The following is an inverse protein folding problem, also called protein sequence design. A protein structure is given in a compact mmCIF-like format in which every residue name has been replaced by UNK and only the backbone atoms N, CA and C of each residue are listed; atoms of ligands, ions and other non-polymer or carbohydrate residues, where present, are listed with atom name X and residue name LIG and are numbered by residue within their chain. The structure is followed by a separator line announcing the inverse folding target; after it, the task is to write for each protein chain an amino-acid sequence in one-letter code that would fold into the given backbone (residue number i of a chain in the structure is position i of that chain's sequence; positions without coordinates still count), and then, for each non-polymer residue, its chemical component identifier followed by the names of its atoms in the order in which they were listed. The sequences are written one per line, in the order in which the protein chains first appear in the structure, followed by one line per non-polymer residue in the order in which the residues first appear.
data_IF_958445191592
#
_entry.id   IF_958445191592
#
_cell.length_a   1.000
_cell.length_b   1.000
_cell.length_c   1.000
_cell.angle_alpha   90.00
_cell.angle_beta   90.00
_cell.angle_gamma   90.00
#
_symmetry.space_group_name_H-M   'P 1'
#
loop_
_entity.id
_entity.type
_entity.pdbx_description
1 polymer ?
#
# COMPACT_ATOMS: atom_id res chain seq x y z
N UNK A 1 16.59 -23.43 2.98
CA UNK A 1 15.99 -22.58 2.50
C UNK A 1 14.60 -21.84 3.63
N UNK A 2 15.13 -21.08 4.53
CA UNK A 2 14.22 -20.40 4.85
C UNK A 2 13.05 -19.85 4.55
N UNK A 3 11.95 -20.06 4.96
CA UNK A 3 10.52 -19.17 4.01
C UNK A 3 10.83 -18.19 4.78
N UNK A 4 11.16 -16.82 3.89
CA UNK A 4 10.99 -15.36 4.44
C UNK A 4 9.40 -15.54 4.68
N UNK A 5 9.64 -15.02 6.45
CA UNK A 5 8.53 -14.69 7.01
C UNK A 5 7.87 -13.65 6.40
N UNK A 6 6.54 -14.14 6.28
CA UNK A 6 5.38 -12.97 5.64
C UNK A 6 4.75 -12.38 6.73
N UNK A 7 4.90 -11.22 7.17
CA UNK A 7 4.70 -10.37 8.44
C UNK A 7 3.95 -8.80 8.19
N UNK A 8 4.53 -8.29 7.17
CA UNK A 8 3.96 -7.17 6.38
C UNK A 8 3.66 -7.18 5.10
N UNK A 9 3.19 -6.18 4.80
CA UNK A 9 3.16 -6.13 2.82
C UNK A 9 3.65 -4.47 2.67
N UNK A 10 4.25 -4.39 1.99
CA UNK A 10 4.67 -3.02 1.33
C UNK A 10 3.90 -2.90 -0.30
N UNK A 11 2.86 -1.87 -0.09
CA UNK A 11 1.80 -1.46 -1.31
C UNK A 11 2.36 -0.47 -1.64
N UNK A 12 2.60 -0.55 -3.39
CA UNK A 12 2.64 0.10 -4.43
C UNK A 12 1.70 1.26 -4.72
N UNK A 13 1.93 2.42 -4.62
CA UNK A 13 0.96 3.54 -5.36
C UNK A 13 1.73 4.39 -6.64
N UNK A 14 0.84 4.66 -7.65
CA UNK A 14 1.82 5.64 -8.61
C UNK A 14 0.99 6.67 -8.32
N UNK A 15 1.29 7.96 -7.49
CA UNK A 15 0.27 9.47 -7.79
C UNK A 15 0.65 9.84 -8.65
N UNK A 16 0.88 9.77 -10.15
CA UNK A 16 0.61 10.20 -11.17
C UNK A 16 -0.56 9.64 -11.65
N UNK A 17 -1.01 8.31 -11.42
CA UNK A 17 -2.24 7.26 -11.74
C UNK A 17 -3.10 7.70 -11.00
N UNK A 18 -2.83 7.89 -9.98
CA UNK A 18 -3.82 6.96 -8.88
C UNK A 18 -3.88 8.47 -7.50
N UNK A 19 -4.92 8.78 -7.61
CA UNK A 19 -4.54 10.37 -6.61
C UNK A 19 -4.92 10.18 -5.18
N UNK A 20 -4.19 9.42 -4.87
CA UNK A 20 -4.61 9.37 -2.98
C UNK A 20 -4.95 10.07 -2.06
N UNK A 21 -4.04 11.33 -2.40
CA UNK A 21 -4.40 12.32 -1.53
C UNK A 21 -6.34 12.52 -1.43
N UNK A 22 -7.17 12.57 -2.59
CA UNK A 22 -8.21 12.67 -2.66
C UNK A 22 -8.99 11.59 -1.70
N UNK A 23 -8.29 10.54 -1.25
CA UNK A 23 -9.28 9.39 -0.41
C UNK A 23 -8.46 9.12 0.88
N UNK A 24 -7.40 9.18 1.28
CA UNK A 24 -6.54 9.09 2.66
C UNK A 24 -6.44 10.62 3.09
N UNK A 25 -7.49 11.08 4.32
CA UNK A 25 -7.23 12.40 4.41
C UNK A 25 -6.35 13.10 5.04
N UNK A 26 -5.94 14.59 5.14
CA UNK A 26 -4.87 15.23 6.04
C UNK A 26 -5.42 15.33 7.60
N UNK A 27 -6.36 14.98 7.91
CA UNK A 27 -6.70 15.33 9.28
C UNK A 27 -6.32 13.90 9.90
N UNK A 28 -6.09 13.25 10.03
CA UNK A 28 -5.34 11.77 10.93
C UNK A 28 -6.37 10.77 11.12
N UNK A 29 -7.44 10.80 10.10
CA UNK A 29 -8.64 9.69 10.08
C UNK A 29 -8.50 9.01 9.32
N UNK A 30 -8.48 7.55 9.41
CA UNK A 30 -8.52 6.34 8.80
C UNK A 30 -9.58 6.28 7.71
N UNK A 31 -8.72 5.97 6.38
CA UNK A 31 -9.35 5.71 4.97
C UNK A 31 -9.89 4.26 5.19
N UNK A 32 -10.75 3.78 4.67
CA UNK A 32 -10.83 2.17 4.14
C UNK A 32 -11.13 2.54 2.23
N UNK A 33 -10.01 2.03 1.83
CA UNK A 33 -9.61 1.46 0.57
C UNK A 33 -9.90 0.30 -0.17
N UNK A 34 -10.45 -0.33 -1.00
CA UNK A 34 -10.66 -1.01 -1.72
C UNK A 34 -9.57 -1.55 -2.87
N UNK A 35 -8.53 -1.80 -2.32
CA UNK A 35 -7.16 -1.80 -3.17
C UNK A 35 -7.19 -2.84 -4.14
N UNK A 36 -7.12 -2.49 -5.42
CA UNK A 36 -7.00 -3.70 -6.75
C UNK A 36 -5.39 -4.33 -6.24
N UNK A 37 -5.53 -5.79 -5.97
CA UNK A 37 -3.90 -6.51 -5.66
C UNK A 37 -4.27 -7.72 -6.91
N UNK A 38 -3.05 -8.76 -7.06
CA UNK A 38 -3.34 -9.92 -7.72
C UNK A 38 -3.09 -11.00 -6.84
N UNK A 39 -3.33 -10.88 -5.86
CA UNK A 39 -3.21 -11.91 -4.71
C UNK A 39 -3.98 -13.21 -4.64
N UNK A 40 -4.47 -13.99 -4.08
CA UNK A 40 -5.28 -15.16 -4.34
C UNK A 40 -6.39 -14.76 -2.35
N UNK A 41 -7.42 -15.20 -2.52
CA UNK A 41 -8.48 -15.11 -1.58
C UNK A 41 -7.67 -16.15 -0.50
N UNK A 42 -7.93 -15.46 1.21
CA UNK A 42 -6.87 -16.49 1.74
C UNK A 42 -5.55 -16.50 1.98
N UNK A 43 -4.82 -15.76 1.41
CA UNK A 43 -3.23 -15.38 1.16
C UNK A 43 -2.69 -14.39 1.87
N UNK A 44 -3.63 -13.65 2.71
CA UNK A 44 -3.17 -12.24 3.49
C UNK A 44 -4.25 -12.31 4.72
N UNK A 45 -3.50 -12.49 6.07
CA UNK A 45 -4.44 -12.51 6.87
C UNK A 45 -5.07 -11.35 7.50
N UNK A 46 -5.92 -11.44 7.80
CA UNK A 46 -6.37 -9.69 9.07
C UNK A 46 -5.86 -9.10 9.64
N UNK A 47 -5.47 -7.93 9.51
CA UNK A 47 -4.93 -6.64 10.66
C UNK A 47 -3.05 -7.02 10.08
N UNK A 48 -2.83 -7.79 8.53
CA UNK A 48 -1.38 -7.57 8.45
C UNK A 48 -1.26 -6.15 8.13
N UNK A 49 -0.08 -5.87 9.01
CA UNK A 49 0.70 -4.30 8.66
C UNK A 49 0.82 -4.11 7.54
N UNK A 50 0.65 -2.69 6.21
CA UNK A 50 0.71 -2.41 5.64
C UNK A 50 1.43 -1.03 5.21
N UNK A 51 2.43 -0.91 4.26
CA UNK A 51 3.04 0.05 4.37
C UNK A 51 2.98 0.96 3.26
N UNK A 52 2.29 2.33 2.36
CA UNK A 52 2.23 2.66 1.21
C UNK A 52 3.31 3.46 0.75
N UNK A 53 4.26 3.02 -0.02
CA UNK A 53 4.86 3.50 -0.92
C UNK A 53 4.42 4.25 -1.76
N UNK A 54 4.86 5.73 -2.28
CA UNK A 54 4.50 6.27 -3.56
C UNK A 54 6.02 5.72 -4.69
N UNK A 55 5.31 5.48 -5.63
CA UNK A 55 6.71 5.56 -6.21
C UNK A 55 6.77 6.82 -7.30
N UNK A 56 8.62 6.77 -8.02
CA UNK A 56 9.17 7.86 -9.08
C UNK A 56 9.29 9.23 -7.70
N UNK A 57 9.98 8.73 -6.54
CA UNK A 57 10.70 9.42 -6.17
C UNK A 57 9.40 9.96 -4.64
N UNK A 58 8.17 9.74 -4.77
CA UNK A 58 6.93 10.17 -3.64
C UNK A 58 7.91 9.40 -2.20
N UNK A 59 7.94 8.77 -1.76
CA UNK A 59 8.08 8.01 -0.04
C UNK A 59 7.08 7.44 0.27
N UNK A 60 6.98 7.60 1.65
CA UNK A 60 5.61 6.75 1.77
C UNK A 60 4.56 7.67 2.04
N UNK A 61 3.32 7.29 1.65
CA UNK A 61 1.93 8.07 1.41
C UNK A 61 1.65 7.80 2.48
N UNK A 62 1.16 6.51 3.20
CA UNK A 62 0.25 5.97 4.05
C UNK A 62 0.83 4.93 5.01
N UNK A 63 0.59 4.43 6.29
CA UNK A 63 0.30 3.33 7.10
C UNK A 63 -1.04 2.33 7.08
N UNK A 64 -1.05 1.21 7.77
CA UNK A 64 -1.94 1.07 8.33
C UNK A 64 -2.49 -0.91 8.02
N UNK A 65 -3.20 -1.37 8.09
CA UNK A 65 -3.54 -3.02 7.89
C UNK A 65 -4.19 -3.13 7.01
N UNK A 66 -4.93 -4.58 6.64
CA UNK A 66 -5.70 -5.40 5.95
C UNK A 66 -6.81 -5.12 6.78
N UNK A 67 -8.16 -4.90 6.03
CA UNK A 67 -9.16 -5.13 6.64
C UNK A 67 -10.51 -6.23 6.26
N UNK A 68 -9.93 -6.54 4.92
CA UNK A 68 -10.50 -7.92 4.71
C UNK A 68 -9.95 -8.70 3.77
N UNK A 69 -10.36 -10.26 3.72
CA UNK A 69 -10.02 -11.00 2.32
C UNK A 69 -9.70 -10.79 1.26
N UNK A 70 -9.48 -11.08 0.20
CA UNK A 70 -9.09 -10.74 -1.10
C UNK A 70 -10.47 -11.00 -1.83
N UNK A 71 -11.62 -10.04 -2.58
CA UNK A 71 -12.44 -10.67 -3.14
C UNK A 71 -13.12 -9.84 -4.37
N UNK A 72 -13.65 -10.67 -5.41
CA UNK A 72 -14.28 -9.45 -6.57
C UNK A 72 -15.22 -8.41 -6.07
N UNK A 73 -15.01 -7.11 -6.52
CA UNK A 73 -15.79 -5.53 -5.90
C UNK A 73 -15.49 -5.10 -6.85
N UNK A 74 -16.60 -4.05 -7.35
CA UNK A 74 -17.09 -2.87 -8.52
C UNK A 74 -16.23 -1.80 -7.64
N UNK A 75 -15.00 -1.36 -8.54
CA UNK A 75 -14.51 0.25 -8.06
C UNK A 75 -15.55 1.16 -8.10
N UNK A 76 -15.30 2.07 -7.41
CA UNK A 76 -15.90 3.05 -7.14
C UNK A 76 -15.71 4.31 -9.03
N UNK A 77 -17.40 4.88 -9.21
CA UNK A 77 -18.22 5.31 -9.82
C UNK A 77 -16.69 6.59 -10.12
N UNK A 78 -16.82 7.43 -9.06
CA UNK A 78 -16.31 8.31 -8.91
C UNK A 78 -14.43 7.97 -8.76
N UNK A 79 -13.91 6.97 -9.51
CA UNK A 79 -12.67 6.67 -9.08
C UNK A 79 -11.24 7.73 -9.21
N UNK A 80 -11.23 7.79 -8.00
CA UNK A 80 -9.28 8.50 -8.60
C UNK A 80 -8.11 8.74 -8.95
N UNK A 81 -8.40 7.33 -10.13
CA UNK A 81 -7.34 7.69 -11.42
C UNK A 81 -7.49 8.85 -12.37
N UNK A 82 -6.61 9.23 -12.91
CA UNK A 82 -6.44 10.34 -13.92
C UNK A 82 -7.47 9.84 -15.20
N UNK A 83 -7.19 10.85 -16.01
CA UNK A 83 -8.38 10.53 -17.54
C UNK A 83 -7.62 9.09 -18.10
N UNK A 84 -6.58 9.30 -18.45
CA UNK A 84 -5.85 7.75 -19.09
C UNK A 84 -6.30 6.60 -18.36
N UNK A 85 -6.31 6.87 -16.81
CA UNK A 85 -6.54 5.32 -15.97
C UNK A 85 -7.83 5.01 -15.41
N UNK A 86 -8.75 6.08 -15.66
CA UNK A 86 -10.42 5.31 -15.33
C UNK A 86 -10.62 4.09 -15.32
N UNK A 87 -10.34 3.44 -16.70
CA UNK A 87 -10.59 1.78 -16.96
C UNK A 87 -9.93 0.89 -15.44
N UNK A 88 -9.29 1.18 -14.99
CA UNK A 88 -8.95 0.42 -13.85
C UNK A 88 -9.73 0.48 -12.47
N UNK A 89 -10.77 1.59 -12.63
CA UNK A 89 -11.89 1.56 -11.65
C UNK A 89 -13.11 0.50 -11.70
N UNK A 90 -12.53 -0.04 -12.91
CA UNK A 90 -13.31 -1.06 -13.24
C UNK A 90 -13.80 -2.20 -11.74
N UNK A 91 -15.02 -3.48 -12.14
CA UNK A 91 -14.70 -4.37 -11.41
C UNK A 91 -13.39 -5.08 -11.46
N UNK A 92 -12.94 -5.72 -9.93
CA UNK A 92 -11.52 -6.05 -10.18
C UNK A 92 -11.86 -7.11 -8.75
N UNK A 93 -10.27 -8.06 -8.59
CA UNK A 93 -9.88 -8.30 -7.10
C UNK A 93 -9.55 -7.44 -6.50
N UNK A 94 -9.83 -7.01 -5.29
CA UNK A 94 -9.66 -6.05 -4.06
C UNK A 94 -9.33 -6.59 -2.86
N UNK A 95 -8.53 -5.89 -2.21
CA UNK A 95 -8.38 -6.30 -0.57
C UNK A 95 -8.48 -5.06 -0.30
N UNK A 96 -9.31 -4.66 0.92
CA UNK A 96 -9.79 -3.45 1.46
C UNK A 96 -8.64 -3.18 3.01
N UNK A 97 -7.86 -2.12 2.59
CA UNK A 97 -6.85 -1.36 3.53
C UNK A 97 -7.57 -0.24 4.58
N UNK A 98 -7.37 -0.42 5.84
CA UNK A 98 -7.31 0.62 6.70
C UNK A 98 -5.67 1.69 6.51
N UNK A 99 -6.09 3.10 6.12
CA UNK A 99 -5.09 3.65 5.51
C UNK A 99 -4.79 5.05 6.47
N UNK A 100 -4.15 5.25 7.28
CA UNK A 100 -3.71 6.66 7.81
C UNK A 100 -2.67 7.46 6.78
N UNK A 101 -3.02 8.66 6.59
CA UNK A 101 -1.90 9.19 5.96
C UNK A 101 -0.47 9.41 6.69
N UNK A 102 0.50 9.10 6.60
CA UNK A 102 2.01 9.45 6.65
C UNK A 102 3.12 9.22 5.79
N UNK A 103 3.09 10.90 5.61
CA UNK A 103 3.84 11.37 4.06
C UNK A 103 5.33 11.22 4.77
N UNK A 104 5.99 10.08 4.36
CA UNK A 104 7.53 10.47 4.42
C UNK A 104 8.45 10.58 3.03
N UNK A 105 9.59 11.72 3.17
CA UNK A 105 9.98 11.74 1.61
C UNK A 105 10.81 10.47 1.56
N UNK A 106 11.33 10.10 0.22
CA UNK A 106 11.97 8.58 0.01
C UNK A 106 13.45 9.36 0.43
N UNK A 107 13.68 9.98 0.95
CA UNK A 107 15.04 10.30 1.22
C UNK A 107 15.51 9.61 3.05
N UNK A 108 14.85 9.55 3.54
CA UNK A 108 14.78 8.76 4.68
C UNK A 108 14.76 7.18 4.86
N UNK A 109 13.75 6.57 3.46
CA UNK A 109 14.33 5.21 3.32
C UNK A 109 15.03 5.18 2.66
N UNK A 110 16.01 6.29 1.45
CA UNK A 110 16.80 5.84 1.30
C UNK A 110 18.23 5.90 1.82
N UNK A 111 18.19 6.81 3.14
CA UNK A 111 19.36 6.04 4.32
C UNK A 111 18.87 5.38 5.26
N UNK A 112 18.47 4.72 5.07
CA UNK A 112 17.89 3.54 5.86
C UNK A 112 18.46 2.15 5.10
N UNK A 113 18.83 0.93 6.27
CA UNK A 113 18.85 -0.34 5.76
C UNK A 113 17.92 -0.50 4.75
N UNK A 114 16.79 -0.29 4.61
CA UNK A 114 15.73 -0.88 3.79
C UNK A 114 15.26 -0.04 2.19
N UNK A 115 16.49 0.70 2.00
CA UNK A 115 16.17 1.74 0.61
C UNK A 115 16.57 0.47 -0.35
N UNK A 116 16.74 -0.84 0.05
CA UNK A 116 16.56 -1.59 -1.53
C UNK A 116 14.65 -2.01 -1.70
N UNK A 117 14.26 -1.72 -0.65
CA UNK A 117 12.76 -1.86 -1.00
C UNK A 117 12.11 -1.33 -2.12
N UNK A 118 13.30 0.25 -2.50
CA UNK A 118 12.40 1.06 -3.24
C UNK A 118 12.25 0.64 -4.76
N UNK A 119 13.23 -0.31 -4.95
CA UNK A 119 13.90 -1.34 -6.10
C UNK A 119 12.53 -2.39 -6.65
N UNK A 120 11.70 -2.86 -5.55
CA UNK A 120 10.79 -4.17 -5.77
C UNK A 120 9.82 -3.13 -6.95
N UNK A 121 9.47 -4.02 -7.96
CA UNK A 121 8.24 -3.63 -9.31
C UNK A 121 7.16 -4.15 -8.79
N UNK A 122 6.79 -4.92 -7.54
CA UNK A 122 5.40 -5.64 -7.87
C UNK A 122 4.44 -4.95 -6.57
N UNK A 123 3.38 -5.18 -7.12
CA UNK A 123 2.55 -3.46 -6.51
C UNK A 123 1.96 -4.22 -4.66
N UNK A 124 2.40 -5.39 -4.53
CA UNK A 124 2.13 -5.84 -2.97
C UNK A 124 3.30 -6.53 -3.40
N UNK A 125 4.30 -6.82 -2.10
CA UNK A 125 5.71 -7.74 -1.88
C UNK A 125 5.33 -7.99 -0.36
N UNK A 126 5.38 -9.08 0.17
CA UNK A 126 5.83 -9.36 1.37
C UNK A 126 6.83 -8.48 1.97
N UNK A 127 6.65 -8.39 2.97
CA UNK A 127 7.78 -7.71 4.51
C UNK A 127 8.04 -9.18 5.14
N UNK A 128 9.85 -9.10 5.45
CA UNK A 128 9.61 -9.70 7.01
C UNK A 128 9.65 -9.05 8.29
N UNK A 129 9.74 -9.69 8.97
CA UNK A 129 9.18 -8.97 10.20
C UNK A 129 10.31 -7.75 10.66
N UNK A 130 11.57 -8.10 10.17
CA UNK A 130 12.76 -6.95 10.56
C UNK A 130 12.66 -5.57 9.49
N UNK A 131 11.81 -5.77 8.39
CA UNK A 131 11.57 -5.23 7.75
C UNK A 131 10.43 -4.47 7.87
N UNK A 132 9.50 -4.86 8.78
CA UNK A 132 8.32 -4.43 8.63
C UNK A 132 8.32 -3.27 10.45
N UNK A 133 8.88 -4.21 11.16
CA UNK A 133 9.04 -3.08 12.54
C UNK A 133 10.30 -2.10 12.03
N UNK A 134 11.38 -2.00 11.19
CA UNK A 134 12.03 -1.24 10.49
C UNK A 134 11.57 -0.27 9.58
N UNK A 135 10.27 -0.63 9.57
CA UNK A 135 9.81 0.67 8.35
C UNK A 135 8.59 1.22 9.74
N UNK A 136 8.34 0.31 10.52
CA UNK A 136 7.70 1.30 11.55
C UNK A 136 8.49 2.20 12.54
N UNK A 137 9.21 2.06 12.84
CA UNK A 137 10.14 2.88 13.35
C UNK A 137 11.09 3.95 12.66
N UNK A 138 10.95 3.87 11.38
CA UNK A 138 10.98 4.97 10.47
C UNK A 138 9.97 6.30 10.22
N UNK A 139 8.71 5.21 10.66
CA UNK A 139 6.99 6.05 10.08
C UNK A 139 7.07 7.07 11.09
N UNK A 140 7.51 6.29 12.51
CA UNK A 140 6.67 6.71 13.83
C UNK A 140 7.94 7.98 14.17
#
# INVERSE_FOLDING_TARGET
MQMAERFGLLVRCNPKHWKWWEKIPTDGSVAEIEWTCRLKPGSVPLGTPVFLLGTGGSGFLAVGETASDIRMTPGDFDNSWTHGHKHRGGEAMRIRLKLQRNQLNEASLRNSPFAYLIRRQITFSWLSDEESLGLESILD
#
